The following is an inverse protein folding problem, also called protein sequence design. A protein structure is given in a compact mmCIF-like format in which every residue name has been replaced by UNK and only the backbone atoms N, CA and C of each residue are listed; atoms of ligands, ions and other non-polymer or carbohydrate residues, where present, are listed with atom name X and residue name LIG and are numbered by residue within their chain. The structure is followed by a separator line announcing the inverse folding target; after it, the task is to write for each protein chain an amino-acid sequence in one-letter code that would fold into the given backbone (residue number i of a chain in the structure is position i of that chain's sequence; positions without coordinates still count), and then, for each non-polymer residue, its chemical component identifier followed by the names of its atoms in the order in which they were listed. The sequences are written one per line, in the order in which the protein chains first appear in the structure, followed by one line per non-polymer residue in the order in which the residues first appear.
data_IF_195545937545
#
_entry.id   IF_195545937545
#
_cell.length_a   1.000
_cell.length_b   1.000
_cell.length_c   1.000
_cell.angle_alpha   90.00
_cell.angle_beta   90.00
_cell.angle_gamma   90.00
#
_symmetry.space_group_name_H-M   'P 1'
#
loop_
_entity.id
_entity.type
_entity.pdbx_description
1 polymer ?
#
# COMPACT_ATOMS: atom_id res chain seq x y z
N UNK A 1 -16.60 5.35 -3.37
CA UNK A 1 -16.02 4.65 -4.03
C UNK A 1 -14.53 4.22 -4.06
N UNK A 2 -13.53 5.48 -3.74
CA UNK A 2 -12.14 5.10 -3.57
C UNK A 2 -11.95 4.50 -2.15
N UNK A 3 -12.89 4.96 -0.70
CA UNK A 3 -12.52 3.74 0.51
C UNK A 3 -12.93 2.60 0.21
N UNK A 4 -14.31 2.21 -0.84
CA UNK A 4 -14.20 1.07 -0.89
C UNK A 4 -13.40 0.13 -1.86
N UNK A 5 -12.60 0.75 -2.76
CA UNK A 5 -11.74 0.37 -3.30
C UNK A 5 -10.39 -0.44 -3.06
N UNK A 6 -10.22 0.54 -2.13
CA UNK A 6 -8.60 0.26 -1.12
C UNK A 6 -9.37 -0.54 0.06
N UNK A 7 -10.76 -0.58 0.80
CA UNK A 7 -11.29 -1.84 1.68
C UNK A 7 -11.09 -3.35 0.97
N UNK A 8 -11.63 -3.26 -0.73
CA UNK A 8 -11.40 -4.34 -1.30
C UNK A 8 -9.99 -5.03 -1.71
N UNK A 9 -9.29 -4.16 -2.41
CA UNK A 9 -7.60 -4.46 -2.42
C UNK A 9 -6.82 -4.73 -1.30
N UNK A 10 -7.36 -4.38 0.53
CA UNK A 10 -6.70 -4.83 1.26
C UNK A 10 -7.39 -6.09 1.63
N UNK A 11 -8.49 -6.45 1.36
CA UNK A 11 -9.11 -7.74 1.57
C UNK A 11 -8.55 -8.60 0.28
N UNK A 12 -7.88 -8.52 -0.37
CA UNK A 12 -7.24 -9.24 -1.83
C UNK A 12 -5.38 -9.49 -1.16
N UNK A 13 -5.17 -8.40 -0.06
CA UNK A 13 -3.86 -9.00 0.78
C UNK A 13 -4.31 -9.90 2.13
N UNK A 14 -5.60 -9.60 2.72
CA UNK A 14 -5.94 -10.91 3.61
C UNK A 14 -6.33 -12.35 3.07
N UNK A 15 -6.40 -12.18 1.93
CA UNK A 15 -6.70 -13.33 1.35
C UNK A 15 -5.66 -14.01 0.12
N UNK A 16 -4.41 -13.37 0.26
CA UNK A 16 -3.28 -13.59 -0.43
C UNK A 16 -2.28 -14.41 1.07
N UNK A 17 -2.42 -13.86 1.81
CA UNK A 17 -1.88 -14.28 3.31
C UNK A 17 -2.46 -15.42 3.72
N UNK A 18 -3.64 -15.62 3.10
CA UNK A 18 -4.54 -17.03 3.75
C UNK A 18 -4.41 -18.16 3.30
N UNK A 19 -3.86 -18.08 2.05
CA UNK A 19 -3.26 -19.43 1.58
C UNK A 19 -2.45 -20.11 1.88
N UNK A 20 -1.44 -19.51 3.21
CA UNK A 20 -0.15 -19.81 3.36
C UNK A 20 -0.37 -20.13 5.00
N UNK A 21 -0.93 -20.79 5.65
CA UNK A 21 -0.97 -21.48 7.22
C UNK A 21 -0.23 -21.80 7.59
N UNK A 22 0.91 -21.97 7.05
CA UNK A 22 2.00 -22.59 7.79
C UNK A 22 3.29 -21.68 7.57
N UNK A 23 3.09 -20.39 7.18
CA UNK A 23 3.75 -19.47 6.69
C UNK A 23 4.40 -18.14 7.88
N UNK A 24 4.70 -17.75 8.78
CA UNK A 24 4.83 -16.45 8.88
C UNK A 24 4.92 -15.23 8.51
N UNK A 25 4.70 -14.12 9.09
CA UNK A 25 4.49 -12.77 8.59
C UNK A 25 5.89 -12.87 8.03
N UNK A 26 6.67 -13.42 8.83
CA UNK A 26 8.03 -12.65 8.46
C UNK A 26 8.54 -13.64 6.97
N UNK A 27 8.16 -15.05 6.83
CA UNK A 27 8.28 -15.85 5.34
C UNK A 27 7.57 -15.37 4.48
N UNK A 28 5.96 -14.35 4.82
CA UNK A 28 5.49 -13.44 3.47
C UNK A 28 5.96 -12.71 3.46
N UNK A 29 6.84 -11.87 4.01
CA UNK A 29 7.30 -10.59 3.61
C UNK A 29 9.18 -10.76 3.49
N UNK A 30 9.71 -11.48 3.53
CA UNK A 30 11.24 -12.17 2.92
C UNK A 30 10.48 -11.26 1.50
N UNK A 31 11.78 -9.97 1.19
CA UNK A 31 11.72 -9.31 -0.62
C UNK A 31 12.07 -10.72 -1.42
N UNK A 32 12.96 -11.42 -0.82
CA UNK A 32 12.99 -13.02 -2.26
C UNK A 32 12.23 -13.55 -2.26
N UNK A 33 11.56 -13.93 -1.14
CA UNK A 33 10.77 -15.04 -1.07
C UNK A 33 8.96 -14.94 -1.18
N UNK A 34 8.85 -13.56 -1.22
CA UNK A 34 7.40 -13.06 -0.81
C UNK A 34 6.31 -13.86 -2.35
N UNK A 35 5.22 -14.24 -2.00
CA UNK A 35 4.85 -15.35 -3.21
C UNK A 35 3.78 -13.51 -4.25
N UNK A 36 4.26 -14.27 -5.42
CA UNK A 36 3.93 -13.58 -6.51
C UNK A 36 2.18 -13.04 -6.12
N UNK A 37 1.23 -13.53 -5.85
CA UNK A 37 -0.08 -12.70 -5.51
C UNK A 37 -0.25 -11.91 -4.41
N UNK A 38 0.81 -12.48 -3.02
CA UNK A 38 0.48 -11.32 -2.45
C UNK A 38 1.50 -9.87 -2.84
N UNK A 39 2.50 -10.04 -3.16
CA UNK A 39 3.33 -9.08 -3.82
C UNK A 39 1.93 -8.31 -4.86
N UNK A 40 1.34 -9.00 -5.58
CA UNK A 40 0.60 -8.38 -6.77
C UNK A 40 -0.98 -7.43 -6.19
N UNK A 41 -1.16 -7.99 -4.98
CA UNK A 41 -2.31 -7.58 -3.93
C UNK A 41 -1.91 -6.97 -2.98
N UNK A 42 -0.41 -6.36 -2.75
CA UNK A 42 -0.10 -4.89 -2.40
C UNK A 42 0.08 -3.89 -3.41
N UNK A 43 0.87 -4.14 -4.51
CA UNK A 43 0.87 -3.00 -5.45
C UNK A 43 -0.76 -2.44 -6.10
N UNK A 44 -1.61 -3.39 -5.91
CA UNK A 44 -3.17 -2.80 -6.49
C UNK A 44 -3.52 -2.20 -5.04
N UNK A 45 -3.44 -2.54 -3.73
CA UNK A 45 -3.74 -1.61 -2.74
C UNK A 45 -2.82 -0.80 -2.46
N UNK A 46 -1.59 -0.08 -2.89
CA UNK A 46 -0.77 0.72 -3.25
C UNK A 46 -1.45 1.51 -4.51
N UNK A 47 -1.62 1.18 -5.36
CA UNK A 47 -2.37 2.30 -6.71
C UNK A 47 -3.67 2.66 -5.93
N UNK A 48 -4.73 1.96 -5.45
CA UNK A 48 -5.82 2.33 -4.44
C UNK A 48 -5.33 3.52 -3.84
N UNK A 49 -4.55 3.31 -2.78
CA UNK A 49 -3.95 4.48 -2.13
C UNK A 49 -3.20 5.94 -2.53
N UNK A 50 -2.56 5.65 -3.61
CA UNK A 50 -2.08 6.49 -4.94
C UNK A 50 -3.12 7.36 -4.99
N UNK A 51 -4.11 6.47 -6.09
CA UNK A 51 -5.70 7.17 -6.16
C UNK A 51 -6.29 8.44 -5.34
N UNK A 52 -6.20 7.88 -3.88
CA UNK A 52 -6.87 8.53 -2.63
C UNK A 52 -6.17 9.29 -2.05
N UNK A 53 -4.64 9.51 -2.55
CA UNK A 53 -4.35 10.92 -2.71
C UNK A 53 -4.15 11.68 -3.33
N UNK A 54 -4.78 11.40 -4.43
CA UNK A 54 -4.28 11.91 -5.96
C UNK A 54 -3.48 12.34 -6.39
N UNK A 55 -2.36 11.33 -6.21
CA UNK A 55 -0.99 11.34 -6.51
C UNK A 55 -1.09 9.93 -8.00
N UNK A 56 -0.07 10.56 -8.90
CA UNK A 56 0.47 9.62 -10.05
C UNK A 56 1.07 8.75 -9.64
N UNK A 57 0.47 7.45 -10.72
CA UNK A 57 1.43 6.21 -10.61
C UNK A 57 2.72 6.12 -11.05
N UNK A 58 3.16 7.24 -11.84
CA UNK A 58 5.05 7.61 -12.06
C UNK A 58 5.44 7.93 -11.22
N UNK A 59 4.84 8.69 -10.14
CA UNK A 59 5.78 9.32 -8.48
C UNK A 59 6.76 8.56 -8.63
N UNK A 60 7.93 9.00 -8.46
CA UNK A 60 8.99 7.99 -7.39
C UNK A 60 8.88 8.38 -6.06
N UNK A 61 9.42 7.34 -5.39
CA UNK A 61 9.47 7.29 -3.22
C UNK A 61 9.38 8.74 -2.87
N UNK A 62 10.73 9.27 -3.51
CA UNK A 62 11.28 10.35 -3.17
C UNK A 62 10.36 11.84 -3.18
N UNK A 63 9.45 11.92 -4.31
CA UNK A 63 8.19 12.94 -4.49
C UNK A 63 7.15 12.32 -3.73
N UNK A 64 6.97 11.28 -3.59
CA UNK A 64 5.87 10.96 -2.50
C UNK A 64 5.93 10.94 -1.35
N UNK A 65 7.01 11.18 -0.92
CA UNK A 65 7.76 11.58 0.34
C UNK A 65 7.88 12.91 0.67
N UNK A 66 8.36 13.83 -0.08
CA UNK A 66 8.22 15.37 -0.86
C UNK A 66 7.10 15.77 -0.39
N UNK A 67 5.76 15.53 -1.08
CA UNK A 67 4.32 15.71 -1.30
C UNK A 67 3.47 15.45 0.22
N UNK A 68 3.92 14.32 1.11
CA UNK A 68 3.33 13.76 2.16
C UNK A 68 3.70 14.64 3.29
N UNK A 69 5.12 14.93 2.98
CA UNK A 69 5.95 16.24 3.85
C UNK A 69 4.96 17.27 4.06
N UNK A 70 5.09 17.93 3.11
CA UNK A 70 4.08 19.26 2.61
C UNK A 70 2.76 19.22 3.02
N UNK A 71 1.65 18.06 3.07
CA UNK A 71 0.60 17.70 3.88
C UNK A 71 0.57 17.60 5.19
N UNK A 72 1.89 17.08 5.98
CA UNK A 72 1.82 17.18 7.08
C UNK A 72 2.04 18.03 7.70
N UNK A 73 2.64 19.20 6.95
CA UNK A 73 3.31 20.67 7.46
C UNK A 73 2.10 21.49 7.55
N UNK A 74 1.20 21.33 6.60
CA UNK A 74 -0.13 22.21 6.45
C UNK A 74 -1.30 21.21 7.72
N UNK A 75 -0.91 20.29 7.99
CA UNK A 75 -2.01 19.31 9.40
C UNK A 75 -1.57 20.60 10.02
N UNK A 76 -0.22 20.42 10.83
CA UNK A 76 0.64 21.00 11.83
C UNK A 76 0.99 22.43 11.70
N UNK A 77 0.83 23.62 10.72
CA UNK A 77 0.57 24.46 10.91
C UNK A 77 -0.65 24.85 11.91
N UNK A 78 0.54 25.58 13.21
CA UNK A 78 -0.39 26.00 14.09
C UNK A 78 -1.03 25.23 15.13
N UNK A 79 0.08 24.05 15.60
CA UNK A 79 -0.16 23.49 16.64
C UNK A 79 1.03 24.10 17.45
#
# INVERSE_FOLDING_TARGET
MLKTKIEQTAQAILDARAKYHDSSLADLYDETTMPPELRKAHRENDRAVMEAYDFSPKMTESEIVAELFKMYEKLTEGK
#
